data_IF_451873444444
#
_entry.id   IF_451873444444
#
_cell.length_a   1.000
_cell.length_b   1.000
_cell.length_c   1.000
_cell.angle_alpha   90.00
_cell.angle_beta   90.00
_cell.angle_gamma   90.00
#
_symmetry.space_group_name_H-M   'P 1'
#
loop_
_entity.id
_entity.type
_entity.pdbx_description
1 polymer ?
#
# COMPACT_ATOMS: atom_id res chain seq x y z
N UNK A 1 -13.42 -2.12 6.79
CA UNK A 1 -13.86 -3.41 7.54
C UNK A 1 -14.94 -3.33 8.56
N UNK A 2 -14.48 -3.10 9.44
CA UNK A 2 -14.40 -3.08 11.20
C UNK A 2 -15.74 -1.86 11.20
N UNK A 3 -15.82 -0.70 10.37
CA UNK A 3 -16.41 0.39 10.36
C UNK A 3 -17.75 -0.21 9.30
N UNK A 4 -17.94 -1.18 8.56
CA UNK A 4 -18.53 -1.38 7.86
C UNK A 4 -18.58 -1.45 6.15
N UNK A 5 -17.74 -0.77 6.30
CA UNK A 5 -16.92 -0.36 4.76
C UNK A 5 -15.94 -1.68 3.66
N UNK A 6 -16.42 -1.89 2.88
CA UNK A 6 -15.52 -3.06 1.85
C UNK A 6 -14.38 -2.28 1.68
N UNK A 7 -13.07 -2.91 1.17
CA UNK A 7 -12.02 -2.24 1.14
C UNK A 7 -11.18 -3.41 0.16
N UNK A 8 -10.35 -2.83 -0.68
CA UNK A 8 -9.22 -3.32 -1.52
C UNK A 8 -8.36 -2.88 -1.35
N UNK A 9 -7.20 -3.65 -1.06
CA UNK A 9 -5.13 -3.08 -0.40
C UNK A 9 -4.79 -3.58 -2.19
N UNK A 10 -4.01 -2.70 -2.58
CA UNK A 10 -3.04 -2.97 -3.54
C UNK A 10 -1.93 -2.66 -2.74
N UNK A 11 -0.97 -3.18 -3.51
CA UNK A 11 0.23 -3.08 -2.75
C UNK A 11 1.38 -4.17 -3.32
N UNK A 12 3.01 -3.33 -3.10
CA UNK A 12 4.15 -4.79 -3.45
C UNK A 12 4.00 -5.54 -2.74
N UNK A 13 4.45 -6.96 -2.89
CA UNK A 13 4.80 -7.85 -1.76
C UNK A 13 5.80 -8.86 -2.21
N UNK A 14 6.58 -9.51 -2.22
CA UNK A 14 7.44 -11.00 -2.31
C UNK A 14 6.69 -11.58 -2.96
N UNK A 15 6.95 -13.02 -3.03
CA UNK A 15 6.47 -14.29 -3.31
C UNK A 15 7.48 -15.21 -1.48
N UNK A 16 6.34 -15.22 -0.67
CA UNK A 16 6.92 -15.53 0.56
C UNK A 16 6.00 -16.03 1.70
N UNK A 17 6.02 -16.63 2.59
CA UNK A 17 5.25 -16.89 3.53
C UNK A 17 4.65 -15.66 3.86
N UNK A 18 5.32 -14.55 4.44
CA UNK A 18 4.95 -13.72 4.81
C UNK A 18 3.79 -12.82 3.90
N UNK A 19 3.91 -12.57 2.62
CA UNK A 19 2.53 -12.69 1.89
C UNK A 19 1.73 -13.53 1.50
N UNK A 20 1.78 -14.71 2.03
CA UNK A 20 0.89 -15.32 2.24
C UNK A 20 -0.10 -15.26 3.30
N UNK A 21 0.32 -15.32 4.91
CA UNK A 21 0.21 -14.95 5.88
C UNK A 21 -0.44 -13.59 5.82
N UNK A 22 0.14 -12.38 5.27
CA UNK A 22 -0.64 -11.08 5.07
C UNK A 22 -1.85 -11.26 4.26
N UNK A 23 -2.44 -11.90 2.80
CA UNK A 23 -3.34 -12.31 2.15
C UNK A 23 -4.29 -12.82 3.52
N UNK A 24 -4.02 -14.05 3.74
CA UNK A 24 -4.79 -14.70 4.57
C UNK A 24 -5.62 -14.14 5.79
N UNK A 25 -4.86 -12.98 6.67
CA UNK A 25 -4.83 -12.27 7.74
C UNK A 25 -5.93 -11.14 7.47
N UNK A 26 -5.61 -10.49 6.01
CA UNK A 26 -6.80 -9.52 5.43
C UNK A 26 -7.89 -10.24 5.17
N UNK A 27 -8.40 -11.25 4.22
CA UNK A 27 -9.51 -11.97 3.46
C UNK A 27 -10.24 -12.23 5.05
N UNK A 28 -9.33 -12.16 6.27
CA UNK A 28 -10.12 -13.02 7.89
C UNK A 28 -11.04 -11.76 8.12
N UNK A 29 -10.68 -10.22 7.34
CA UNK A 29 -11.43 -9.23 8.15
C UNK A 29 -12.03 -8.17 6.48
N UNK A 30 -12.64 -9.04 5.40
CA UNK A 30 -12.99 -8.93 4.53
C UNK A 30 -12.39 -7.59 3.92
N UNK A 31 -10.92 -7.99 3.55
CA UNK A 31 -9.99 -6.81 2.87
C UNK A 31 -9.78 -7.75 1.51
N UNK A 32 -10.31 -7.48 0.50
CA UNK A 32 -9.30 -8.23 -0.86
C UNK A 32 -8.52 -7.89 -0.89
N UNK A 33 -7.34 -8.50 -1.19
CA UNK A 33 -6.41 -8.38 -1.53
C UNK A 33 -5.72 -8.43 -2.85
N UNK A 34 -5.20 -7.78 -3.46
CA UNK A 34 -4.77 -7.15 -5.04
C UNK A 34 -3.41 -6.91 -5.15
N UNK A 35 -2.23 -7.65 -4.74
CA UNK A 35 -1.14 -7.87 -4.44
C UNK A 35 -0.67 -7.76 -5.62
N UNK A 36 0.61 -6.96 -5.92
CA UNK A 36 1.53 -6.72 -7.16
C UNK A 36 2.78 -7.78 -6.48
N UNK A 37 3.03 -9.10 -6.84
CA UNK A 37 4.11 -9.68 -6.65
C UNK A 37 5.08 -9.58 -7.13
N UNK A 38 6.36 -9.12 -6.56
CA UNK A 38 8.06 -8.48 -6.92
C UNK A 38 8.61 -9.75 -6.43
N UNK A 39 8.98 -11.05 -7.27
CA UNK A 39 10.12 -12.41 -6.82
C UNK A 39 11.57 -11.54 -6.79
N UNK A 40 11.89 -10.62 -6.63
CA UNK A 40 12.86 -10.28 -6.22
C UNK A 40 13.51 -9.06 -5.17
N UNK A 41 12.49 -8.95 -4.38
CA UNK A 41 12.19 -8.41 -3.24
C UNK A 41 11.33 -9.61 -2.34
N UNK A 42 12.00 -9.31 -0.79
CA UNK A 42 10.94 -9.40 0.13
C UNK A 42 9.61 -8.96 0.55
N UNK A 43 8.60 -9.61 1.34
CA UNK A 43 7.37 -8.50 1.55
C UNK A 43 8.12 -8.34 3.36
N UNK A 44 7.69 -6.61 3.11
CA UNK A 44 8.21 -5.87 4.40
C UNK A 44 7.27 -6.53 5.58
N UNK A 45 8.35 -6.94 6.78
CA UNK A 45 7.99 -7.49 8.04
C UNK A 45 8.48 -6.28 8.81
N UNK A 46 7.81 -6.47 10.23
CA UNK A 46 8.28 -5.40 10.92
C UNK A 46 8.09 -6.61 12.13
N UNK A 47 9.35 -7.56 13.13
CA UNK A 47 9.58 -8.24 14.21
C UNK A 47 9.46 -7.46 15.23
N UNK A 48 8.52 -7.61 16.17
CA UNK A 48 8.54 -6.64 17.63
C UNK A 48 8.98 -7.90 18.33
N UNK A 49 9.60 -8.03 19.24
CA UNK A 49 10.28 -8.97 20.49
C UNK A 49 9.79 -8.29 21.59
N UNK A 50 8.75 -8.94 22.57
CA UNK A 50 8.30 -8.12 23.69
C UNK A 50 8.53 -9.29 25.10
N UNK A 51 8.59 -8.69 25.86
CA UNK A 51 8.89 -9.37 27.26
C UNK A 51 8.42 -8.43 27.99
N UNK A 52 7.29 -9.24 28.93
CA UNK A 52 6.22 -7.90 30.53
C UNK A 52 6.12 -6.49 30.00
N UNK A 53 5.22 -6.56 28.61
CA UNK A 53 4.74 -5.82 28.05
C UNK A 53 5.92 -4.53 27.27
N UNK A 54 6.83 -5.26 27.64
CA UNK A 54 8.24 -3.49 27.02
C UNK A 54 8.83 -4.16 25.50
N UNK A 55 8.54 -3.29 24.77
CA UNK A 55 9.11 -3.90 23.48
C UNK A 55 11.35 -4.41 23.79
N UNK A 56 11.14 -5.19 23.50
CA UNK A 56 12.99 -5.50 23.86
C UNK A 56 13.71 -5.26 22.73
N UNK A 57 12.96 -5.58 21.06
CA UNK A 57 14.04 -5.73 20.44
C UNK A 57 12.96 -5.34 19.03
N UNK A 58 13.41 -4.70 17.79
CA UNK A 58 12.50 -4.67 16.37
C UNK A 58 13.22 -5.06 15.20
N UNK A 59 13.01 -6.25 14.55
CA UNK A 59 13.81 -6.73 13.72
C UNK A 59 13.11 -6.13 12.45
N UNK A 60 13.48 -5.69 11.45
CA UNK A 60 13.13 -4.53 10.04
C UNK A 60 13.59 -5.41 8.90
N UNK A 61 12.75 -6.32 8.40
CA UNK A 61 12.85 -7.23 7.40
C UNK A 61 12.23 -6.18 6.15
N UNK A 62 12.96 -5.58 5.04
CA UNK A 62 12.97 -4.36 4.37
C UNK A 62 13.79 -4.21 3.12
N UNK A 63 13.47 -4.63 2.05
CA UNK A 63 14.24 -3.96 0.96
C UNK A 63 13.73 -3.08 0.42
N UNK A 64 13.48 -2.05 -0.19
CA UNK A 64 12.82 -0.41 -1.06
C UNK A 64 12.44 -1.62 -2.22
N UNK A 65 11.25 -0.48 -2.25
CA UNK A 65 10.25 -1.13 -4.01
C UNK A 65 11.35 -0.27 -4.87
N UNK A 66 11.56 0.68 -4.68
CA UNK A 66 12.03 2.06 -5.60
C UNK A 66 12.11 1.73 -7.31
N UNK A 67 12.83 0.47 -7.38
CA UNK A 67 13.08 0.09 -8.74
C UNK A 67 12.45 -0.83 -9.38
N UNK A 68 10.97 -1.31 -8.61
CA UNK A 68 10.12 -1.74 -9.01
C UNK A 68 9.21 -1.35 -9.99
N UNK A 69 9.10 -2.09 -11.24
CA UNK A 69 8.18 -1.48 -12.54
C UNK A 69 6.81 -0.72 -11.68
N UNK A 70 6.01 0.23 -11.54
CA UNK A 70 5.19 0.85 -11.44
C UNK A 70 4.06 0.29 -11.98
N UNK A 71 4.09 -0.30 -13.03
CA UNK A 71 2.80 -0.39 -14.21
C UNK A 71 1.55 -1.27 -13.94
N UNK A 72 2.47 -2.41 -13.41
CA UNK A 72 1.34 -3.67 -12.53
C UNK A 72 0.39 -2.75 -11.71
N UNK A 73 0.48 -1.76 -11.07
CA UNK A 73 -0.13 -1.39 -9.56
C UNK A 73 -0.71 0.05 -10.21
N UNK A 74 -0.40 0.35 -11.17
CA UNK A 74 -1.07 1.67 -11.60
C UNK A 74 -2.61 0.80 -12.51
N UNK A 75 -1.98 -0.39 -13.34
CA UNK A 75 -3.11 -1.06 -14.05
C UNK A 75 -4.22 -1.62 -12.86
N UNK A 76 -4.21 -2.00 -11.73
CA UNK A 76 -4.92 -2.99 -11.06
C UNK A 76 -5.62 -1.60 -10.16
N UNK A 77 -5.02 -0.29 -9.84
CA UNK A 77 -5.81 1.05 -9.49
C UNK A 77 -6.76 1.55 -10.51
N UNK A 78 -6.38 1.53 -11.98
CA UNK A 78 -7.36 1.68 -12.87
C UNK A 78 -8.46 1.10 -12.84
N UNK A 79 -8.27 -0.28 -12.90
CA UNK A 79 -9.54 -1.51 -13.23
C UNK A 79 -10.29 -1.35 -12.01
N UNK A 80 -9.49 -0.53 -10.82
CA UNK A 80 -11.01 -0.84 -9.68
C UNK A 80 -11.08 0.55 -9.05
N UNK A 81 -10.71 1.95 -9.69
CA UNK A 81 -11.52 3.29 -9.96
C UNK A 81 -13.01 3.09 -10.24
N UNK A 82 -13.24 2.04 -10.81
CA UNK A 82 -14.74 2.52 -11.39
C UNK A 82 -15.72 1.51 -10.12
N UNK A 83 -15.11 0.85 -9.00
CA UNK A 83 -15.74 0.08 -8.06
C UNK A 83 -15.28 1.03 -6.79
N UNK A 84 -14.90 1.78 -6.36
CA UNK A 84 -14.72 2.28 -5.42
C UNK A 84 -15.47 4.08 -4.80
N UNK A 85 -15.27 4.49 -3.68
CA UNK A 85 -15.80 5.43 -3.57
C UNK A 85 -14.23 7.04 -3.20
N UNK A 86 -13.46 5.99 -3.15
CA UNK A 86 -12.48 6.71 -2.61
C UNK A 86 -10.84 5.70 -2.99
N UNK A 87 -9.59 6.94 -3.05
CA UNK A 87 -8.21 6.08 -2.86
C UNK A 87 -7.33 6.97 -2.15
N UNK A 88 -7.02 5.64 -0.88
CA UNK A 88 -6.04 5.77 0.06
C UNK A 88 -5.11 5.68 -0.47
N UNK A 89 -4.23 6.51 -0.30
CA UNK A 89 -2.54 6.34 -0.94
C UNK A 89 -1.95 6.46 0.57
N UNK A 90 -1.27 5.23 1.23
CA UNK A 90 -0.64 5.57 2.35
C UNK A 90 0.87 5.34 1.93
N UNK A 91 1.72 6.51 2.08
CA UNK A 91 3.49 6.46 1.76
C UNK A 91 4.02 6.13 3.25
N UNK A 92 5.07 5.43 2.89
CA UNK A 92 5.57 4.58 4.22
C UNK A 92 7.46 5.22 3.51
N UNK A 93 7.24 5.53 2.66
CA UNK A 93 8.75 6.04 1.62
C UNK A 93 9.27 4.31 1.59
N UNK A 94 9.11 3.53 1.43
CA UNK A 94 9.64 2.20 0.86
C UNK A 94 8.84 1.88 -0.84
N UNK A 95 9.22 2.71 -1.59
CA UNK A 95 8.87 2.98 -3.40
C UNK A 95 7.86 2.19 -3.77
N UNK A 96 6.51 1.95 -3.19
CA UNK A 96 5.44 1.47 -3.24
C UNK A 96 4.81 2.72 -3.85
N UNK A 97 4.85 3.91 -4.05
CA UNK A 97 4.54 4.94 -4.42
C UNK A 97 5.30 5.90 -4.89
N UNK A 98 6.50 5.38 -5.65
CA UNK A 98 7.50 5.87 -6.69
C UNK A 98 6.85 7.10 -7.35
N UNK A 99 5.74 6.38 -8.14
CA UNK A 99 4.79 6.87 -9.01
C UNK A 99 3.36 7.35 -8.67
N UNK A 100 3.45 7.58 -7.26
CA UNK A 100 2.41 8.86 -7.04
C UNK A 100 1.46 10.00 -7.69
N UNK A 101 2.12 10.26 -8.47
CA UNK A 101 1.66 11.55 -9.56
C UNK A 101 0.27 11.17 -10.34
N UNK A 102 1.00 9.36 -11.15
CA UNK A 102 -0.01 8.72 -12.16
C UNK A 102 -1.12 8.13 -11.39
N UNK A 103 -0.53 7.49 -9.85
CA UNK A 103 -1.63 7.49 -9.42
C UNK A 103 -3.06 8.89 -9.12
N UNK A 104 -2.31 9.24 -8.45
CA UNK A 104 -3.36 10.58 -8.53
C UNK A 104 -4.07 10.95 -10.13
N UNK A 105 -3.38 11.15 -10.58
CA UNK A 105 -3.99 11.78 -11.81
C UNK A 105 -5.30 10.81 -12.70
N UNK A 106 -5.06 9.16 -12.68
CA UNK A 106 -6.14 8.45 -12.70
C UNK A 106 -7.12 8.61 -11.72
N UNK A 107 -6.98 8.73 -10.59
CA UNK A 107 -8.16 9.33 -9.64
C UNK A 107 -9.34 10.01 -10.12
N UNK A 108 -8.39 11.09 -10.45
CA UNK A 108 -8.66 12.56 -10.48
C UNK A 108 -9.68 12.39 -12.11
N UNK A 109 -9.05 12.05 -13.06
CA UNK A 109 -9.64 11.16 -14.66
C UNK A 109 -10.77 10.43 -14.16
N UNK A 110 -10.83 9.43 -13.26
CA UNK A 110 -11.78 8.61 -12.72
C UNK A 110 -12.83 9.65 -12.02
N UNK A 111 -12.75 10.84 -11.30
CA UNK A 111 -13.52 11.34 -10.30
C UNK A 111 -13.34 11.22 -9.11
N UNK A 112 -12.14 9.78 -8.65
CA UNK A 112 -12.74 9.64 -6.87
C UNK A 112 -11.59 10.83 -6.63
N UNK A 113 -12.00 10.75 -5.29
CA UNK A 113 -11.39 11.24 -4.01
C UNK A 113 -9.99 11.08 -3.98
N UNK A 114 -8.96 11.56 -3.78
CA UNK A 114 -7.89 11.15 -3.32
C UNK A 114 -7.16 11.62 -1.94
N UNK A 115 -6.98 10.63 -1.11
CA UNK A 115 -6.19 10.90 0.45
C UNK A 115 -5.19 10.43 0.37
N UNK A 116 -4.00 10.99 1.19
CA UNK A 116 -2.78 10.86 0.99
C UNK A 116 -2.56 10.67 2.92
N UNK A 117 -1.93 9.58 3.24
CA UNK A 117 -0.87 9.47 4.70
C UNK A 117 0.73 10.03 4.40
N UNK A 118 1.20 11.39 4.19
CA UNK A 118 2.22 11.68 3.41
C UNK A 118 3.63 11.21 4.06
N UNK A 119 4.52 10.71 3.80
CA UNK A 119 5.91 10.34 4.18
C UNK A 119 6.98 11.41 3.59
N UNK A 120 8.13 12.23 4.29
CA UNK A 120 9.05 13.11 3.97
C UNK A 120 8.87 14.45 4.04
N UNK A 121 9.41 15.48 3.42
CA UNK A 121 9.45 16.61 3.74
C UNK A 121 8.80 17.30 2.12
N UNK A 122 9.12 16.48 1.39
CA UNK A 122 8.24 16.59 0.27
C UNK A 122 7.28 16.06 -0.43
N UNK A 123 6.25 17.23 -0.29
CA UNK A 123 5.04 17.71 -0.57
C UNK A 123 4.64 17.48 -1.93
N UNK A 124 4.87 18.33 -2.30
CA UNK A 124 4.95 18.33 -4.47
C UNK A 124 3.98 17.37 -5.11
N UNK A 125 5.09 16.75 -4.79
CA UNK A 125 4.56 14.98 -5.07
C UNK A 125 3.25 14.72 -4.94
N UNK A 126 2.16 15.28 -3.91
CA UNK A 126 1.01 15.01 -3.72
C UNK A 126 0.19 16.00 -4.35
N UNK A 127 0.68 16.83 -5.33
CA UNK A 127 -0.22 17.88 -5.41
C UNK A 127 -1.52 17.09 -6.51
N UNK A 128 -2.57 17.71 -6.16
CA UNK A 128 -4.02 16.93 -6.65
C UNK A 128 -4.43 16.30 -6.20
N UNK A 129 -3.69 15.70 -4.70
CA UNK A 129 -4.39 14.85 -3.68
C UNK A 129 -5.74 15.89 -3.66
N UNK A 130 -6.95 15.48 -2.57
CA UNK A 130 -8.07 15.94 -2.05
C UNK A 130 -7.57 16.45 -0.48
N UNK A 131 -7.25 15.65 -0.37
CA UNK A 131 -6.32 15.57 1.20
C UNK A 131 -4.82 15.15 1.90
N UNK A 132 -4.67 16.00 2.28
CA UNK A 132 -2.90 14.94 3.02
C UNK A 132 -3.36 14.98 4.64
#
# INVERSE_FOLDING_TARGET
ASLGATSRLVGLTGIDDAARALSAKLNEVNVRCDFVSVPTHPTITKLRVLSRNQQLIRLDFEEGFSNVDPQPMLERIQQALPQIGALVLSDYAKGALSQVQGMIQLARAAKVPVLIDPKGSDFERYRGATLL
#
